data_IF_432240775002
#
_entry.id   IF_432240775002
#
_cell.length_a   1.000
_cell.length_b   1.000
_cell.length_c   1.000
_cell.angle_alpha   90.00
_cell.angle_beta   90.00
_cell.angle_gamma   90.00
#
_symmetry.space_group_name_H-M   'P 1'
#
loop_
_entity.id
_entity.type
_entity.pdbx_description
1 polymer ?
#
# COMPACT_ATOMS: atom_id res chain seq x y z
N UNK A 1 30.21 35.20 -1.98
CA UNK A 1 29.47 33.95 -1.21
C UNK A 1 28.60 33.33 -1.82
N UNK A 2 28.63 31.91 -2.12
CA UNK A 2 27.73 30.66 -3.37
C UNK A 2 25.93 31.33 -2.45
N UNK A 3 25.19 30.72 -3.44
CA UNK A 3 25.20 30.31 -5.16
C UNK A 3 23.76 30.14 -5.48
N UNK A 4 23.02 30.76 -6.36
CA UNK A 4 22.33 30.94 -7.12
C UNK A 4 21.12 29.98 -7.60
N UNK A 5 20.50 30.33 -7.94
CA UNK A 5 19.16 28.38 -7.99
C UNK A 5 19.40 28.38 -9.74
N UNK A 6 19.57 26.78 -9.76
CA UNK A 6 19.11 26.61 -11.73
C UNK A 6 18.84 25.49 -12.00
N UNK A 7 17.27 25.40 -12.37
CA UNK A 7 16.80 24.11 -13.08
C UNK A 7 17.69 23.73 -14.10
N UNK A 8 17.94 22.23 -13.91
CA UNK A 8 18.37 21.30 -15.57
C UNK A 8 17.70 20.02 -15.08
N UNK A 9 17.03 19.18 -15.51
CA UNK A 9 16.70 19.65 -17.32
C UNK A 9 16.04 17.80 -17.24
N UNK A 10 14.96 17.90 -18.02
CA UNK A 10 14.43 16.86 -18.33
C UNK A 10 15.20 15.87 -19.09
N UNK A 11 15.87 15.10 -19.20
CA UNK A 11 16.51 13.86 -20.02
C UNK A 11 15.10 13.14 -20.14
N UNK A 12 14.22 12.98 -21.25
CA UNK A 12 14.02 11.43 -21.96
C UNK A 12 15.09 11.26 -22.88
N UNK A 13 15.59 9.77 -22.03
CA UNK A 13 16.30 8.99 -23.23
C UNK A 13 15.13 7.97 -23.21
N UNK A 14 14.67 8.05 -24.89
CA UNK A 14 14.37 7.21 -25.94
C UNK A 14 14.87 5.96 -25.85
N UNK A 15 14.62 5.02 -25.01
CA UNK A 15 14.91 3.45 -24.73
C UNK A 15 14.29 2.69 -25.55
N UNK A 16 13.89 1.86 -26.40
CA UNK A 16 13.11 0.95 -27.02
C UNK A 16 12.18 0.10 -25.84
N UNK A 17 11.77 -0.10 -25.28
CA UNK A 17 11.20 -0.86 -24.68
C UNK A 17 10.53 -2.11 -25.49
N UNK A 18 11.59 -3.17 -25.73
CA UNK A 18 10.83 -4.42 -26.56
C UNK A 18 9.57 -4.88 -25.76
N UNK A 19 8.52 -4.86 -26.01
CA UNK A 19 7.35 -5.51 -25.24
C UNK A 19 6.90 -6.78 -25.79
N UNK A 20 7.90 -7.72 -24.71
CA UNK A 20 7.52 -8.87 -24.77
C UNK A 20 6.48 -9.83 -24.26
N UNK A 21 5.23 -9.41 -25.00
CA UNK A 21 3.93 -10.17 -24.83
C UNK A 21 4.27 -11.32 -25.03
N UNK A 22 4.47 -12.69 -23.64
CA UNK A 22 4.42 -14.10 -23.84
C UNK A 22 3.91 -14.19 -22.39
N UNK A 23 2.74 -14.54 -22.76
CA UNK A 23 2.30 -15.51 -21.97
C UNK A 23 0.91 -15.55 -20.63
N UNK A 24 0.01 -15.11 -20.97
CA UNK A 24 -0.94 -15.10 -19.64
C UNK A 24 -1.01 -15.63 -18.30
N UNK A 25 -0.56 -14.58 -17.97
CA UNK A 25 -1.29 -14.15 -16.43
C UNK A 25 -3.17 -13.53 -16.41
N UNK A 26 -3.51 -14.75 -15.83
CA UNK A 26 -4.96 -14.12 -15.35
C UNK A 26 -5.32 -13.09 -14.85
N UNK A 27 -5.77 -12.06 -15.88
CA UNK A 27 -6.96 -10.64 -14.95
C UNK A 27 -5.90 -10.14 -13.39
N UNK A 28 -4.86 -10.54 -13.40
CA UNK A 28 -4.34 -9.38 -11.84
C UNK A 28 -3.27 -8.50 -12.34
N UNK A 29 -3.71 -7.16 -12.26
CA UNK A 29 -2.93 -6.01 -12.33
C UNK A 29 -1.78 -6.15 -11.14
N UNK A 30 -0.67 -6.09 -11.27
CA UNK A 30 0.29 -5.82 -10.15
C UNK A 30 -0.20 -4.96 -8.83
N UNK A 31 -0.66 -4.68 -7.65
CA UNK A 31 -1.19 -3.84 -7.08
C UNK A 31 -0.89 -2.98 -6.96
N UNK A 32 0.54 -2.49 -7.35
CA UNK A 32 1.00 -1.30 -7.97
C UNK A 32 0.61 -0.35 -8.91
N UNK A 33 0.28 -1.00 -10.27
CA UNK A 33 -0.41 -0.23 -11.72
C UNK A 33 -1.31 0.44 -11.34
N UNK A 34 -2.17 0.05 -10.76
CA UNK A 34 -3.63 1.11 -10.98
C UNK A 34 -3.95 2.81 -10.43
N UNK A 35 -2.89 3.23 -10.25
CA UNK A 35 -2.38 4.56 -9.89
C UNK A 35 -3.12 5.95 -10.90
N UNK A 36 -3.41 5.83 -11.98
CA UNK A 36 -3.28 6.94 -13.10
C UNK A 36 -4.48 7.42 -12.47
N UNK A 37 -4.60 8.40 -12.32
CA UNK A 37 -5.60 9.75 -12.10
C UNK A 37 -6.06 9.92 -10.66
N UNK A 38 -5.45 9.37 -9.73
CA UNK A 38 -5.44 9.78 -7.88
C UNK A 38 -5.02 11.27 -7.73
N UNK A 39 -5.62 11.29 -6.48
CA UNK A 39 -5.23 12.63 -5.90
C UNK A 39 -3.91 12.74 -5.79
N UNK A 40 -2.39 13.80 -5.83
CA UNK A 40 -1.15 13.58 -5.54
C UNK A 40 -1.56 13.38 -4.19
N UNK A 41 -1.99 14.05 -3.52
CA UNK A 41 -1.69 13.45 -1.54
C UNK A 41 -2.03 12.51 -1.52
N UNK A 42 -2.19 11.45 -2.30
CA UNK A 42 -2.57 9.69 -1.72
C UNK A 42 -1.75 9.09 -2.19
N UNK A 43 -0.66 10.01 -3.58
CA UNK A 43 0.40 9.00 -4.10
C UNK A 43 1.48 9.48 -3.46
N UNK A 44 1.52 10.67 -2.79
CA UNK A 44 2.74 11.31 -1.68
C UNK A 44 2.55 10.46 -0.35
N UNK A 45 1.56 10.31 0.63
CA UNK A 45 1.50 9.51 1.72
C UNK A 45 1.79 8.26 1.42
N UNK A 46 1.12 7.52 0.38
CA UNK A 46 1.80 6.41 0.03
C UNK A 46 3.82 6.00 0.22
N UNK A 47 3.94 6.66 -0.98
CA UNK A 47 5.42 7.07 -1.11
C UNK A 47 6.14 6.99 0.18
N UNK A 48 5.59 7.72 1.28
CA UNK A 48 5.86 7.99 2.47
C UNK A 48 6.20 7.09 3.69
N UNK A 49 4.43 6.52 3.42
CA UNK A 49 4.80 5.02 4.16
C UNK A 49 5.70 3.97 3.58
N UNK A 50 5.74 3.63 2.25
CA UNK A 50 6.71 3.13 1.68
C UNK A 50 7.67 3.24 2.07
N UNK A 51 8.62 4.66 2.17
CA UNK A 51 9.76 4.66 2.50
C UNK A 51 10.25 4.57 3.71
N UNK A 52 9.10 4.82 5.26
CA UNK A 52 9.49 5.16 6.35
C UNK A 52 8.91 3.67 6.77
N UNK A 53 8.50 2.52 6.22
CA UNK A 53 7.71 1.36 6.63
C UNK A 53 9.15 0.76 7.28
N UNK A 54 9.27 -0.03 8.55
CA UNK A 54 10.63 -0.87 9.41
C UNK A 54 9.21 -1.98 9.12
N UNK A 55 10.03 -2.96 8.16
CA UNK A 55 9.59 -4.84 7.90
C UNK A 55 9.87 -5.57 9.62
N UNK A 56 10.89 -5.07 10.04
CA UNK A 56 11.31 -5.79 11.47
C UNK A 56 10.58 -5.50 12.30
N UNK A 57 9.98 -4.42 12.48
CA UNK A 57 8.37 -4.16 13.80
C UNK A 57 7.45 -4.97 13.25
N UNK A 58 7.07 -5.41 11.64
CA UNK A 58 6.03 -6.34 11.70
C UNK A 58 6.15 -8.13 12.20
N UNK A 59 5.32 -8.99 12.75
CA UNK A 59 5.64 -10.48 12.92
C UNK A 59 5.74 -10.61 11.67
N UNK A 60 6.85 -12.02 12.13
CA UNK A 60 7.42 -12.68 10.60
C UNK A 60 6.18 -13.23 10.07
N UNK A 61 4.84 -13.64 10.25
CA UNK A 61 3.98 -14.26 9.39
C UNK A 61 2.86 -13.53 9.00
N UNK A 62 3.32 -11.99 9.17
CA UNK A 62 2.35 -10.96 8.79
C UNK A 62 3.57 -10.27 7.87
N UNK A 63 4.08 -10.41 7.15
CA UNK A 63 5.33 -9.42 6.44
C UNK A 63 5.16 -10.08 5.10
N UNK A 64 4.33 -10.54 4.76
CA UNK A 64 4.12 -10.61 3.25
C UNK A 64 2.24 -9.99 3.19
N UNK A 65 1.94 -9.08 4.05
CA UNK A 65 1.16 -8.62 3.87
C UNK A 65 1.64 -6.80 3.79
N UNK A 66 2.86 -6.42 4.25
CA UNK A 66 2.95 -5.50 4.48
C UNK A 66 2.87 -3.97 3.04
N UNK A 67 2.97 -4.67 1.85
CA UNK A 67 2.47 -4.49 0.47
C UNK A 67 0.83 -4.04 0.67
N UNK A 68 0.14 -5.01 0.57
CA UNK A 68 -1.23 -4.54 1.05
C UNK A 68 -1.48 -3.69 1.88
N UNK A 69 -0.86 -3.81 3.23
CA UNK A 69 -0.87 -3.08 4.07
C UNK A 69 -0.88 -1.53 3.92
N UNK A 70 0.47 -1.03 3.14
CA UNK A 70 0.75 -0.14 2.51
C UNK A 70 -0.58 0.90 1.67
N UNK A 71 -0.54 -0.10 1.00
CA UNK A 71 -2.12 0.17 -0.31
C UNK A 71 -3.09 0.77 0.37
N UNK A 72 -3.79 0.08 1.82
CA UNK A 72 -4.98 -0.04 2.14
C UNK A 72 -5.15 1.25 3.07
N UNK A 73 -3.82 1.15 4.01
CA UNK A 73 -3.90 1.13 5.23
C UNK A 73 -3.28 2.93 5.55
N UNK A 74 -2.73 3.49 4.36
CA UNK A 74 -2.06 4.27 4.01
C UNK A 74 -2.81 5.62 3.43
N UNK A 75 -4.10 5.24 3.44
CA UNK A 75 -5.13 6.40 2.36
C UNK A 75 -6.34 5.98 3.06
N UNK A 76 -6.80 7.46 3.79
CA UNK A 76 -7.88 6.98 4.13
C UNK A 76 -9.05 6.45 3.13
N UNK A 77 -10.09 5.94 3.23
CA UNK A 77 -11.14 5.37 2.26
C UNK A 77 -10.78 4.75 1.60
N UNK A 78 -9.65 3.58 1.08
CA UNK A 78 -8.79 2.97 0.15
C UNK A 78 -10.41 2.37 -0.36
N UNK A 79 -10.89 1.88 -0.03
CA UNK A 79 -12.54 1.20 -0.23
C UNK A 79 -13.51 1.82 -0.93
N UNK A 80 -13.46 2.95 -0.99
CA UNK A 80 -14.39 3.95 -1.80
C UNK A 80 -13.78 3.73 -3.55
N UNK A 81 -12.44 3.46 -3.45
CA UNK A 81 -11.79 4.10 -4.88
C UNK A 81 -11.27 2.72 -5.37
N UNK A 82 -11.57 1.78 -4.47
CA UNK A 82 -10.96 0.45 -5.06
C UNK A 82 -12.01 -0.56 -5.90
N UNK A 83 -11.58 -0.71 -6.98
CA UNK A 83 -12.38 -2.52 -7.60
C UNK A 83 -13.18 -3.19 -7.09
N UNK A 84 -13.91 -3.87 -7.18
CA UNK A 84 -14.30 -4.75 -7.04
C UNK A 84 -13.35 -6.17 -7.00
N UNK A 85 -12.57 -5.84 -7.89
CA UNK A 85 -11.49 -7.50 -8.15
C UNK A 85 -10.43 -6.43 -6.83
N UNK A 86 -9.92 -5.43 -6.41
CA UNK A 86 -9.43 -4.94 -5.62
C UNK A 86 -9.47 -5.61 -3.75
N UNK A 87 -10.98 -5.12 -3.83
CA UNK A 87 -11.64 -5.78 -3.05
C UNK A 87 -11.87 -6.66 -2.47
N UNK A 88 -11.89 -7.87 -3.63
CA UNK A 88 -11.95 -9.42 -3.23
C UNK A 88 -10.03 -9.50 -2.83
N UNK A 89 -9.32 -9.36 -3.70
CA UNK A 89 -7.98 -9.89 -2.88
C UNK A 89 -8.12 -9.25 -1.68
N UNK A 90 -8.33 -7.99 -1.30
CA UNK A 90 -8.05 -7.86 0.00
C UNK A 90 -9.07 -8.90 1.24
N UNK A 91 -9.82 -8.97 0.26
CA UNK A 91 -10.67 -10.21 1.37
C UNK A 91 -9.96 -11.48 1.29
N UNK A 92 -9.67 -12.22 0.18
CA UNK A 92 -9.11 -13.60 -0.10
C UNK A 92 -7.49 -13.28 0.61
N UNK A 93 -6.79 -12.48 0.73
CA UNK A 93 -5.61 -12.17 1.43
C UNK A 93 -5.90 -11.91 3.22
N UNK A 94 -6.89 -11.69 3.50
CA UNK A 94 -6.96 -11.25 5.15
C UNK A 94 -8.10 -12.47 5.65
N UNK A 95 -8.62 -13.45 4.76
CA UNK A 95 -9.35 -14.06 5.41
C UNK A 95 -9.09 -14.92 6.92
N UNK A 96 -8.27 -15.47 6.56
CA UNK A 96 -7.36 -16.40 7.19
C UNK A 96 -6.44 -15.53 8.34
N UNK A 97 -6.09 -14.41 8.12
CA UNK A 97 -4.80 -13.39 9.18
C UNK A 97 -5.61 -12.63 9.94
N UNK A 98 -6.62 -12.34 10.12
CA UNK A 98 -7.93 -11.50 10.93
C UNK A 98 -7.14 -11.53 12.17
N UNK A 99 -7.10 -13.03 12.77
CA UNK A 99 -6.70 -13.21 14.15
C UNK A 99 -4.98 -13.27 14.15
N UNK A 100 -4.16 -13.42 13.72
CA UNK A 100 -3.09 -12.62 13.61
C UNK A 100 -3.17 -11.58 13.65
N UNK A 101 -3.60 -10.28 12.92
CA UNK A 101 -3.12 -8.97 13.16
C UNK A 101 -3.66 -8.65 14.46
N UNK A 102 -5.34 -8.80 15.14
CA UNK A 102 -5.86 -8.89 16.14
C UNK A 102 -5.03 -9.17 17.18
N UNK A 103 -4.06 -10.37 17.10
CA UNK A 103 -3.36 -10.79 18.25
C UNK A 103 -2.00 -9.90 18.34
N UNK A 104 -1.69 -9.25 17.03
CA UNK A 104 -0.54 -8.60 16.98
C UNK A 104 -1.01 -6.85 17.65
N UNK A 105 -1.76 -6.51 17.53
CA UNK A 105 -2.44 -5.46 17.36
C UNK A 105 -2.97 -5.27 18.78
N UNK A 106 -3.38 -5.70 20.18
CA UNK A 106 -3.85 -6.06 20.97
C UNK A 106 -2.44 -5.78 21.81
N UNK A 107 -1.25 -6.12 21.64
CA UNK A 107 -0.73 -5.42 22.33
C UNK A 107 0.39 -4.27 22.43
N UNK A 108 -0.86 -3.07 21.65
CA UNK A 108 -0.50 -2.01 21.78
C UNK A 108 -1.50 -1.43 22.68
N UNK A 109 -1.17 0.06 23.12
CA UNK A 109 -2.12 0.87 23.59
C UNK A 109 -2.95 1.55 22.64
N UNK A 110 -4.27 1.19 22.23
CA UNK A 110 -5.46 1.67 21.48
C UNK A 110 -5.30 3.00 21.78
N UNK A 111 -5.58 3.77 23.00
CA UNK A 111 -5.63 4.79 23.70
C UNK A 111 -4.75 5.87 23.33
N UNK A 112 -3.63 5.62 22.66
CA UNK A 112 -2.34 6.24 22.35
C UNK A 112 -2.10 6.31 21.02
N UNK A 113 -1.36 7.54 20.09
CA UNK A 113 -1.14 6.88 18.68
C UNK A 113 -0.20 5.73 18.29
N UNK A 114 -1.14 5.25 17.02
CA UNK A 114 0.00 3.79 17.22
C UNK A 114 1.45 4.09 16.25
N UNK A 115 2.16 3.46 16.37
CA UNK A 115 3.48 3.20 15.53
C UNK A 115 3.22 2.89 14.21
N UNK A 116 3.77 3.52 12.80
CA UNK A 116 3.46 3.48 11.73
C UNK A 116 2.89 2.58 10.79
N UNK A 117 3.62 1.03 11.43
CA UNK A 117 3.52 -0.40 11.18
C UNK A 117 2.23 -0.66 11.70
N UNK A 118 1.79 -1.03 13.00
CA UNK A 118 0.94 -1.18 13.57
C UNK A 118 -0.64 -0.60 13.07
N UNK A 119 -0.45 1.05 12.52
CA UNK A 119 -1.32 1.52 12.78
C UNK A 119 -1.88 1.35 10.96
N UNK A 120 -0.82 1.08 10.02
CA UNK A 120 -0.88 0.31 8.80
C UNK A 120 -2.25 -0.70 8.54
N UNK A 121 -1.77 -1.53 9.48
CA UNK A 121 -2.30 -3.22 9.80
C UNK A 121 -3.85 -2.90 9.94
N UNK A 122 -3.77 -1.89 11.45
CA UNK A 122 -4.98 -1.39 11.76
C UNK A 122 -5.93 -1.02 10.94
N UNK A 123 -5.84 -0.10 9.65
CA UNK A 123 -6.53 0.72 8.84
C UNK A 123 -6.75 -0.32 7.50
N UNK A 124 -5.95 -0.94 7.28
CA UNK A 124 -6.00 -2.05 6.27
C UNK A 124 -6.87 -3.43 6.57
N UNK A 125 -7.35 -3.55 7.66
CA UNK A 125 -8.01 -4.42 8.87
C UNK A 125 -9.57 -3.53 8.74
N UNK A 126 -9.49 -2.13 9.20
CA UNK A 126 -10.93 -1.71 8.68
C UNK A 126 -11.47 -1.17 7.76
N UNK A 127 -10.40 -1.51 6.53
CA UNK A 127 -11.13 -1.39 4.93
C UNK A 127 -11.65 -2.55 4.42
N UNK A 128 -10.65 -3.32 5.50
CA UNK A 128 -11.78 -4.98 4.82
C UNK A 128 -13.28 -5.45 5.60
N UNK A 129 -12.72 -4.65 7.05
CA UNK A 129 -14.36 -4.23 7.75
C UNK A 129 -15.78 -3.99 6.20
N UNK A 130 -15.17 -2.50 5.90
CA UNK A 130 -15.89 -1.92 5.57
C UNK A 130 -16.33 -2.05 3.88
N UNK A 131 -15.26 -2.86 3.30
CA UNK A 131 -15.05 -3.79 1.90
C UNK A 131 -16.23 -5.04 2.52
N UNK A 132 -16.41 -5.28 3.20
CA UNK A 132 -17.48 -6.24 3.44
C UNK A 132 -19.26 -6.10 2.90
N UNK A 133 -19.82 -5.84 1.54
CA UNK A 133 -20.74 -5.59 1.09
C UNK A 133 -21.86 -6.88 0.94
#
# INVERSE_FOLDING_TARGET
>A
MNKKWLYAGVFILSGTVTAFFGDRTDGVAPVGELLEGRDAGVLERRAEAEASFDASQVPRELRDLIPLAIVWGSTDNYSYYASDAEKAELQRRLADRLTAIDRWLATFDMDQPLPLEPSTFFWMRDEYEVADL
#
